data_IF_636679982104
#
_entry.id   IF_636679982104
#
_cell.length_a   1.000
_cell.length_b   1.000
_cell.length_c   1.000
_cell.angle_alpha   90.00
_cell.angle_beta   90.00
_cell.angle_gamma   90.00
#
_symmetry.space_group_name_H-M   'P 1'
#
loop_
_entity.id
_entity.type
_entity.pdbx_description
1 polymer ?
#
# COMPACT_ATOMS: atom_id res chain seq x y z
N UNK A 1 -4.73 -5.79 -27.45
CA UNK A 1 -4.67 -6.32 -26.27
C UNK A 1 -6.13 -5.45 -25.58
N UNK A 2 -7.04 -6.52 -24.97
CA UNK A 2 -8.54 -5.30 -25.13
C UNK A 2 -8.75 -5.01 -23.55
N UNK A 3 -8.70 -3.51 -23.56
CA UNK A 3 -9.11 -3.16 -22.28
C UNK A 3 -9.55 -1.61 -22.42
N UNK A 4 -10.52 -1.32 -23.31
CA UNK A 4 -11.02 -0.28 -23.58
C UNK A 4 -13.11 -0.15 -23.14
N UNK A 5 -13.26 -1.37 -22.74
CA UNK A 5 -14.45 -1.23 -21.85
C UNK A 5 -14.47 -0.83 -20.60
N UNK A 6 -14.91 0.15 -20.07
CA UNK A 6 -15.09 0.35 -18.89
C UNK A 6 -16.12 -0.23 -18.38
N UNK A 7 -15.44 -1.17 -16.65
CA UNK A 7 -16.37 -1.84 -16.21
C UNK A 7 -16.73 -0.94 -15.07
N UNK A 8 -18.27 -0.79 -15.69
CA UNK A 8 -19.53 0.17 -14.56
C UNK A 8 -19.89 -1.20 -14.02
N UNK A 9 -19.95 -1.08 -12.57
CA UNK A 9 -20.41 -2.73 -11.37
C UNK A 9 -21.47 -1.62 -10.82
N UNK A 10 -22.66 -1.67 -10.65
CA UNK A 10 -23.07 -1.18 -9.56
C UNK A 10 -23.10 -1.18 -8.06
N UNK A 11 -23.23 -0.14 -7.35
CA UNK A 11 -22.37 -0.63 -5.68
C UNK A 11 -23.44 -1.42 -5.38
N UNK A 12 -23.25 -2.52 -4.61
CA UNK A 12 -23.93 -3.79 -3.81
C UNK A 12 -24.75 -2.67 -2.79
N UNK A 13 -26.31 -2.74 -2.65
CA UNK A 13 -26.66 -2.12 -1.66
C UNK A 13 -26.01 -2.85 -0.32
N UNK A 14 -25.73 -1.11 0.74
CA UNK A 14 -25.37 -1.28 1.88
C UNK A 14 -26.40 -1.01 3.00
N UNK A 15 -26.25 -1.83 4.28
CA UNK A 15 -27.38 -1.17 4.72
C UNK A 15 -26.86 0.27 5.69
N UNK A 16 -27.93 1.29 6.54
CA UNK A 16 -27.44 2.06 6.83
C UNK A 16 -25.96 2.37 7.83
N UNK A 17 -26.00 1.19 8.78
CA UNK A 17 -24.93 1.42 9.32
C UNK A 17 -23.40 0.77 9.12
N UNK A 18 -23.72 0.04 7.59
CA UNK A 18 -22.46 -0.01 6.46
C UNK A 18 -22.07 0.77 6.12
N UNK A 19 -22.86 2.15 5.18
CA UNK A 19 -22.54 3.52 4.74
C UNK A 19 -22.40 4.37 5.68
N UNK A 20 -22.45 4.29 7.07
CA UNK A 20 -21.76 5.15 8.08
C UNK A 20 -20.61 5.11 7.91
N UNK A 21 -19.80 3.30 8.36
CA UNK A 21 -18.74 2.95 8.06
C UNK A 21 -17.77 2.76 7.15
N UNK A 22 -18.42 2.70 5.93
CA UNK A 22 -17.79 3.36 4.95
C UNK A 22 -17.75 4.90 4.29
N UNK A 23 -18.27 5.81 5.17
CA UNK A 23 -17.81 7.24 5.26
C UNK A 23 -17.39 7.59 6.20
N UNK A 24 -17.09 6.97 7.20
CA UNK A 24 -16.05 7.29 8.39
C UNK A 24 -14.54 6.91 7.50
N UNK A 25 -14.36 5.72 6.91
CA UNK A 25 -12.70 5.13 6.61
C UNK A 25 -12.34 5.97 5.12
N UNK A 26 -13.75 6.92 4.30
CA UNK A 26 -13.17 7.70 3.45
C UNK A 26 -12.76 8.65 3.97
N UNK A 27 -13.55 9.46 4.93
CA UNK A 27 -12.96 10.36 5.73
C UNK A 27 -11.73 10.39 6.24
N UNK A 28 -11.21 9.47 6.82
CA UNK A 28 -10.07 9.08 7.43
C UNK A 28 -8.67 8.31 6.50
N UNK A 29 -9.43 8.24 5.02
CA UNK A 29 -8.18 7.46 4.49
C UNK A 29 -7.98 8.92 3.53
N UNK A 30 -8.66 9.54 3.07
CA UNK A 30 -8.86 11.32 2.50
C UNK A 30 -8.03 12.03 3.35
N UNK A 31 -8.02 12.04 4.72
CA UNK A 31 -7.21 13.02 5.57
C UNK A 31 -5.32 12.65 5.29
N UNK A 32 -5.67 11.03 5.39
CA UNK A 32 -4.37 10.57 5.41
C UNK A 32 -3.44 10.53 3.70
N UNK A 33 -4.82 10.76 3.13
CA UNK A 33 -4.23 11.24 1.62
C UNK A 33 -3.63 9.64 1.05
N UNK A 34 -4.63 8.74 1.07
CA UNK A 34 -4.26 7.24 1.41
C UNK A 34 -5.02 7.04 -0.12
N UNK A 35 -6.22 7.52 -0.39
CA UNK A 35 -7.18 8.03 -1.47
C UNK A 35 -7.44 9.21 -1.83
N UNK A 36 -8.14 9.18 -3.13
CA UNK A 36 -8.20 10.74 -3.48
C UNK A 36 -9.19 10.79 -4.41
N UNK A 37 -10.09 12.09 -4.40
CA UNK A 37 -11.44 12.05 -5.39
C UNK A 37 -10.81 11.46 -6.68
N UNK A 38 -11.96 10.58 -7.69
CA UNK A 38 -11.49 10.13 -8.64
C UNK A 38 -12.54 10.64 -9.90
N UNK A 39 -12.84 11.22 -10.78
CA UNK A 39 -13.88 11.52 -11.92
C UNK A 39 -13.90 9.65 -13.48
N UNK A 40 -13.24 9.14 -13.02
CA UNK A 40 -13.17 7.87 -13.50
C UNK A 40 -13.89 7.11 -14.11
N UNK A 41 -14.88 6.90 -15.33
CA UNK A 41 -15.45 6.05 -15.79
C UNK A 41 -15.03 4.45 -15.53
N UNK A 42 -14.34 3.96 -14.89
CA UNK A 42 -14.09 2.83 -13.80
C UNK A 42 -14.46 2.80 -12.73
N UNK A 43 -15.30 1.58 -12.39
CA UNK A 43 -15.90 1.42 -10.76
C UNK A 43 -15.74 0.29 -10.34
N UNK A 44 -15.07 0.09 -9.40
CA UNK A 44 -15.00 -1.11 -8.23
C UNK A 44 -15.65 -1.13 -7.04
N UNK A 45 -16.22 -2.67 -7.33
CA UNK A 45 -17.16 -2.65 -6.21
C UNK A 45 -16.49 -2.58 -4.61
N UNK A 46 -17.03 -2.02 -3.92
CA UNK A 46 -16.30 -2.03 -2.33
C UNK A 46 -17.31 -3.57 -1.73
N UNK A 47 -16.16 -4.06 -0.72
CA UNK A 47 -16.54 -5.11 0.17
C UNK A 47 -16.22 -4.75 1.11
N UNK A 48 -17.20 -4.76 2.18
CA UNK A 48 -16.79 -4.57 3.66
C UNK A 48 -16.74 -5.79 4.22
N UNK A 49 -15.88 -6.12 4.78
CA UNK A 49 -15.36 -7.26 5.80
C UNK A 49 -14.86 -6.94 7.38
N UNK A 50 -15.95 -7.42 8.23
CA UNK A 50 -15.55 -7.27 9.55
C UNK A 50 -14.24 -7.87 9.92
N UNK A 51 -12.96 -7.35 10.50
CA UNK A 51 -12.21 -7.42 10.61
C UNK A 51 -11.84 -8.39 12.21
N UNK A 52 -11.76 -9.62 12.02
CA UNK A 52 -11.84 -10.57 13.02
C UNK A 52 -9.92 -9.86 13.65
N UNK A 53 -10.04 -9.86 14.85
CA UNK A 53 -8.70 -9.74 15.05
C UNK A 53 -8.44 -11.26 15.48
N UNK A 54 -7.58 -11.58 14.64
CA UNK A 54 -7.02 -13.03 14.82
C UNK A 54 -5.74 -13.33 15.96
N UNK A 55 -5.53 -14.02 16.27
CA UNK A 55 -4.96 -13.98 17.36
C UNK A 55 -3.07 -14.92 16.76
N UNK A 56 -2.61 -14.03 15.99
CA UNK A 56 -0.94 -14.80 15.52
C UNK A 56 -0.52 -15.00 16.48
N UNK A 57 0.14 -14.85 18.16
CA UNK A 57 0.54 -15.23 18.66
C UNK A 57 1.68 -16.80 18.49
N UNK A 58 0.48 -17.59 18.04
CA UNK A 58 0.70 -18.91 17.91
C UNK A 58 1.52 -19.44 16.66
N UNK A 59 1.35 -18.62 16.08
CA UNK A 59 1.83 -18.41 14.67
C UNK A 59 2.81 -17.74 14.26
N UNK A 60 2.90 -16.45 15.19
CA UNK A 60 4.50 -15.91 14.95
C UNK A 60 5.50 -16.54 16.00
N UNK A 61 5.22 -17.55 16.79
CA UNK A 61 6.29 -18.41 17.46
C UNK A 61 6.61 -19.24 16.19
N UNK A 62 5.65 -20.02 15.44
CA UNK A 62 6.15 -20.81 14.13
C UNK A 62 6.71 -20.31 12.98
N UNK A 63 6.74 -18.92 13.04
CA UNK A 63 7.15 -18.03 11.42
C UNK A 63 8.58 -17.94 11.92
N UNK A 64 9.49 -18.63 11.46
CA UNK A 64 10.95 -18.33 11.64
C UNK A 64 10.94 -16.91 10.82
N UNK A 65 10.89 -15.94 11.15
CA UNK A 65 11.57 -14.54 10.69
C UNK A 65 12.84 -14.30 10.14
N UNK A 66 12.17 -14.73 8.70
CA UNK A 66 13.37 -14.31 7.86
C UNK A 66 14.64 -13.20 7.81
N UNK A 67 15.00 -13.72 8.99
CA UNK A 67 16.11 -12.17 8.86
C UNK A 67 17.97 -13.13 8.01
N UNK A 68 17.69 -13.18 7.04
CA UNK A 68 18.49 -13.66 5.84
C UNK A 68 19.35 -12.28 5.81
N UNK A 69 20.45 -12.10 6.32
CA UNK A 69 21.76 -11.55 5.60
C UNK A 69 21.84 -11.36 4.50
N UNK A 70 21.16 -10.37 3.75
CA UNK A 70 21.76 -10.41 2.80
C UNK A 70 22.62 -9.69 1.89
N UNK A 71 23.81 -10.37 2.16
CA UNK A 71 25.41 -9.63 1.67
C UNK A 71 25.49 -8.42 0.36
N UNK A 72 26.02 -7.50 1.09
CA UNK A 72 25.65 -6.43 -0.29
C UNK A 72 24.49 -5.77 -0.23
N UNK A 73 23.53 -6.03 0.78
CA UNK A 73 22.19 -5.68 0.86
C UNK A 73 22.05 -3.77 1.05
N UNK A 74 23.32 -3.90 2.24
CA UNK A 74 23.93 -2.06 2.91
C UNK A 74 24.37 -1.42 1.50
N UNK A 75 24.91 -2.28 0.61
CA UNK A 75 25.92 -1.39 0.12
C UNK A 75 24.71 -0.46 -1.46
N UNK A 76 23.61 -1.42 -1.71
CA UNK A 76 22.54 -1.61 -2.62
C UNK A 76 21.61 -0.46 -2.03
N UNK A 77 21.06 -0.31 -0.77
CA UNK A 77 20.00 0.40 -0.03
C UNK A 77 20.53 1.54 0.51
N UNK A 78 21.97 1.59 0.28
CA UNK A 78 22.79 3.11 1.12
C UNK A 78 22.16 4.39 0.19
N UNK A 79 22.41 4.33 -0.76
CA UNK A 79 22.00 5.75 -1.67
C UNK A 79 20.30 5.89 -1.46
N UNK A 80 19.52 5.19 -1.35
CA UNK A 80 18.22 5.44 -1.37
C UNK A 80 18.02 5.97 0.16
N UNK A 81 18.74 4.60 1.53
CA UNK A 81 18.73 5.34 2.99
C UNK A 81 19.15 6.68 3.19
N UNK A 82 19.94 7.14 2.40
CA UNK A 82 20.74 8.68 2.73
C UNK A 82 19.97 9.29 2.28
N UNK A 83 18.91 8.80 1.48
CA UNK A 83 17.70 10.16 1.39
C UNK A 83 16.68 10.79 2.37
N UNK A 84 16.65 9.41 3.22
CA UNK A 84 15.37 9.26 4.49
C UNK A 84 16.29 10.09 5.47
N UNK A 85 17.62 10.18 5.84
CA UNK A 85 18.28 11.40 6.69
C UNK A 85 17.76 12.38 6.85
N UNK A 86 17.57 13.04 8.23
CA UNK A 86 16.92 14.24 8.31
C UNK A 86 16.70 15.70 7.75
N UNK A 87 18.31 15.61 7.06
CA UNK A 87 18.97 16.87 6.70
C UNK A 87 19.38 16.83 5.63
N UNK A 88 19.12 15.47 4.84
CA UNK A 88 19.13 15.01 3.03
C UNK A 88 18.41 15.96 2.62
N UNK A 89 19.20 16.81 1.48
CA UNK A 89 18.26 17.19 0.19
C UNK A 89 17.79 15.64 -0.57
N UNK A 90 16.79 15.82 -0.82
CA UNK A 90 16.09 14.85 -1.54
C UNK A 90 16.67 15.34 -3.00
N UNK A 91 17.36 14.03 -3.25
CA UNK A 91 17.90 14.28 -5.24
C UNK A 91 18.04 12.79 -5.11
N UNK A 92 17.48 12.58 -6.48
CA UNK A 92 16.99 10.79 -6.80
C UNK A 92 17.64 11.50 -8.07
N UNK A 93 18.84 10.97 -8.11
CA UNK A 93 20.25 11.09 -9.08
C UNK A 93 20.14 9.24 -9.67
N UNK A 94 21.16 9.28 -10.74
CA UNK A 94 21.70 8.03 -11.27
C UNK A 94 21.78 6.79 -10.04
N UNK A 95 23.11 7.00 -9.11
CA UNK A 95 22.91 5.91 -7.54
C UNK A 95 21.94 5.27 -7.48
N UNK A 96 20.95 6.13 -7.30
CA UNK A 96 19.42 5.67 -6.44
C UNK A 96 18.89 5.27 -7.69
N UNK A 97 18.64 5.42 -8.71
CA UNK A 97 17.76 5.17 -9.85
C UNK A 97 18.68 3.57 -9.91
N UNK A 98 19.87 3.66 -10.76
CA UNK A 98 20.65 1.64 -9.95
C UNK A 98 20.27 1.24 -9.16
N UNK A 99 20.49 1.53 -7.81
CA UNK A 99 20.14 1.07 -6.76
C UNK A 99 18.36 0.81 -6.46
N UNK A 100 17.31 1.49 -6.73
CA UNK A 100 16.14 0.98 -6.89
C UNK A 100 16.00 -0.24 -8.20
N UNK A 101 16.37 0.16 -8.97
CA UNK A 101 16.43 -1.05 -10.54
C UNK A 101 17.00 -2.55 -9.93
N UNK A 102 18.03 -2.55 -9.27
CA UNK A 102 18.93 -3.45 -8.47
C UNK A 102 17.85 -4.47 -7.49
N UNK A 103 16.98 -5.05 -8.46
CA UNK A 103 16.75 -6.53 -7.69
C UNK A 103 17.52 -7.59 -6.84
N UNK A 104 17.71 -7.27 -5.46
CA UNK A 104 18.22 -8.15 -4.83
C UNK A 104 17.48 -9.31 -5.09
#
# INVERSE_FOLDING_TARGET
>A
MKNEEPIYQRSRRLSQKEKEEVARQIEEWLGEKIIQLSCSEFTSFIVLVKKKAVDFRQINERIVKDRRFIAGYALVAKPLSDLLKKDAKFVFGEAQQLAFHQQV
#
